data_IF_612000466656
#
_entry.id   IF_612000466656
#
_cell.length_a   1.000
_cell.length_b   1.000
_cell.length_c   1.000
_cell.angle_alpha   90.00
_cell.angle_beta   90.00
_cell.angle_gamma   90.00
#
_symmetry.space_group_name_H-M   'P 1'
#
loop_
_entity.id
_entity.type
_entity.pdbx_description
1 polymer ?
#
# COMPACT_ATOMS: atom_id res chain seq x y z
N UNK A 1 -7.90 7.44 -13.98
CA UNK A 1 -8.71 6.43 -12.71
C UNK A 1 -8.23 5.37 -12.48
N UNK A 2 -7.77 5.60 -10.90
CA UNK A 2 -6.82 4.43 -10.16
C UNK A 2 -7.24 3.05 -10.09
N UNK A 3 -6.23 2.26 -9.90
CA UNK A 3 -7.16 0.69 -9.44
C UNK A 3 -8.17 0.57 -8.76
N UNK A 4 -7.97 1.36 -7.68
CA UNK A 4 -8.56 1.75 -6.48
C UNK A 4 -9.15 2.51 -5.86
N UNK A 5 -8.15 3.84 -6.70
CA UNK A 5 -8.73 5.12 -5.67
C UNK A 5 -8.64 6.44 -7.34
N UNK A 6 -9.43 7.10 -7.08
CA UNK A 6 -9.19 8.29 -7.75
C UNK A 6 -9.41 9.33 -7.24
N UNK A 7 -8.19 9.76 -7.72
CA UNK A 7 -7.37 11.42 -8.33
C UNK A 7 -8.01 12.76 -8.68
N UNK A 8 -8.71 13.56 -7.69
CA UNK A 8 -9.49 14.57 -8.40
C UNK A 8 -8.70 15.89 -8.20
N UNK A 9 -7.88 16.49 -9.25
CA UNK A 9 -7.11 17.81 -8.94
C UNK A 9 -7.81 18.61 -8.77
N UNK A 10 -8.18 19.48 -7.29
CA UNK A 10 -8.79 20.90 -7.39
C UNK A 10 -8.30 21.94 -7.73
N UNK A 11 -6.87 22.10 -7.59
CA UNK A 11 -5.55 22.68 -7.89
C UNK A 11 -4.62 22.51 -8.46
N UNK A 12 -3.89 22.49 -9.60
CA UNK A 12 -3.06 21.68 -10.02
C UNK A 12 -1.61 22.39 -9.31
N UNK A 13 -0.79 21.68 -9.09
CA UNK A 13 0.79 22.03 -8.49
C UNK A 13 1.67 22.32 -9.87
N UNK A 14 1.91 23.05 -9.28
CA UNK A 14 3.03 23.94 -10.42
C UNK A 14 4.41 24.88 -10.11
N UNK A 15 5.68 24.69 -10.61
CA UNK A 15 6.78 24.84 -10.56
C UNK A 15 7.35 24.05 -8.90
N UNK A 16 7.20 25.30 -7.51
CA UNK A 16 7.76 24.82 -6.57
C UNK A 16 6.20 25.26 -5.34
N UNK A 17 5.04 25.32 -6.37
CA UNK A 17 3.58 25.57 -5.56
C UNK A 17 3.01 24.45 -5.47
N UNK A 18 2.83 23.85 -3.95
CA UNK A 18 1.43 23.02 -4.01
C UNK A 18 0.13 23.02 -4.45
N UNK A 19 -0.13 21.96 -5.03
CA UNK A 19 -1.42 21.47 -5.43
C UNK A 19 -2.68 21.40 -4.45
N UNK A 20 -3.70 20.93 -4.65
CA UNK A 20 -4.49 20.38 -3.47
C UNK A 20 -5.69 19.68 -4.64
N UNK A 21 -6.26 18.27 -4.13
CA UNK A 21 -6.76 17.08 -4.50
C UNK A 21 -7.86 16.45 -3.60
N UNK A 22 -8.43 15.52 -4.23
CA UNK A 22 -9.37 14.86 -3.27
C UNK A 22 -9.11 13.19 -3.56
N UNK A 23 -8.67 12.90 -2.71
CA UNK A 23 -8.44 11.06 -2.75
C UNK A 23 -10.23 10.49 -2.49
N UNK A 24 -10.64 10.02 -3.87
CA UNK A 24 -11.79 9.11 -3.50
C UNK A 24 -11.51 7.57 -3.36
N UNK A 25 -11.74 6.88 -1.93
CA UNK A 25 -11.31 5.54 -2.92
C UNK A 25 -12.75 4.95 -2.85
N UNK A 26 -12.31 3.87 -3.37
CA UNK A 26 -13.76 3.03 -4.72
C UNK A 26 -13.49 1.79 -3.66
N UNK A 27 -14.85 0.95 -3.98
CA UNK A 27 -15.10 -0.65 -3.44
C UNK A 27 -13.98 -1.34 -4.80
N UNK A 28 -13.83 -0.55 -5.53
CA UNK A 28 -12.61 -0.89 -6.75
C UNK A 28 -11.67 -2.50 -5.58
N UNK A 29 -11.44 -3.59 -6.21
CA UNK A 29 -10.26 -4.02 -5.82
C UNK A 29 -9.29 -4.57 -7.22
N UNK A 30 -7.79 -4.85 -6.93
CA UNK A 30 -6.80 -5.61 -8.11
C UNK A 30 -6.24 -6.63 -7.15
N UNK A 31 -5.81 -7.67 -7.98
CA UNK A 31 -4.95 -8.21 -7.57
C UNK A 31 -3.90 -9.04 -8.87
N UNK A 32 -2.80 -8.91 -8.58
CA UNK A 32 -1.35 -9.16 -9.60
C UNK A 32 -1.28 -8.71 -10.54
N UNK A 33 -1.44 -7.40 -10.50
CA UNK A 33 -1.36 -6.58 -11.18
C UNK A 33 -2.78 -6.38 -12.83
N UNK A 34 -3.28 -7.16 -12.67
CA UNK A 34 -4.56 -7.40 -13.74
C UNK A 34 -4.88 -6.08 -13.81
N UNK A 35 -5.18 -5.60 -13.21
CA UNK A 35 -6.55 -3.88 -13.24
C UNK A 35 -7.34 -4.38 -11.94
N UNK A 36 -8.43 -3.92 -12.39
CA UNK A 36 -10.09 -3.46 -11.68
C UNK A 36 -10.41 -5.15 -12.02
N UNK A 37 -10.61 -5.53 -10.61
CA UNK A 37 -11.69 -7.23 -10.76
C UNK A 37 -12.66 -7.25 -10.92
N UNK A 38 -13.41 -8.00 -10.98
CA UNK A 38 -15.09 -8.38 -10.84
C UNK A 38 -15.28 -7.93 -9.90
N UNK A 39 -16.81 -7.25 -9.67
CA UNK A 39 -17.47 -6.93 -8.32
C UNK A 39 -16.84 -5.91 -7.47
N UNK A 40 -18.00 -5.15 -6.63
CA UNK A 40 -17.34 -4.37 -6.11
C UNK A 40 -17.12 -4.99 -4.23
N UNK A 41 -16.18 -4.14 -3.55
CA UNK A 41 -16.35 -4.94 -1.66
C UNK A 41 -16.71 -3.96 -1.21
N UNK A 42 -18.35 -4.34 -1.07
CA UNK A 42 -18.65 -3.13 -0.39
C UNK A 42 -18.58 -2.29 0.58
N UNK A 43 -18.02 -0.87 1.00
CA UNK A 43 -17.83 -0.33 2.21
C UNK A 43 -16.39 -0.46 2.22
N UNK A 44 -15.20 -1.41 1.56
CA UNK A 44 -13.49 -1.25 1.42
C UNK A 44 -13.39 -0.16 1.15
N UNK A 45 -13.71 1.49 -0.03
CA UNK A 45 -13.42 2.26 -0.33
C UNK A 45 -13.41 3.48 1.33
N UNK A 46 -14.97 3.17 2.13
CA UNK A 46 -14.55 3.95 3.17
C UNK A 46 -13.70 3.36 4.52
N UNK A 47 -13.76 2.05 4.23
CA UNK A 47 -13.00 1.45 5.35
C UNK A 47 -10.95 1.81 5.00
N UNK A 48 -10.66 1.74 3.63
CA UNK A 48 -9.54 2.39 3.83
C UNK A 48 -9.11 4.04 3.78
N UNK A 49 -10.08 4.10 3.20
CA UNK A 49 -9.81 5.94 3.65
C UNK A 49 -9.80 5.99 5.12
N UNK A 50 -10.68 5.79 6.13
CA UNK A 50 -10.73 5.92 7.35
C UNK A 50 -9.31 5.75 8.02
N UNK A 51 -8.89 4.38 8.14
CA UNK A 51 -7.69 3.78 8.42
C UNK A 51 -6.79 4.70 7.98
N UNK A 52 -6.61 4.91 6.82
CA UNK A 52 -5.38 5.97 6.62
C UNK A 52 -5.70 7.39 6.44
N UNK A 53 -6.78 7.98 7.14
CA UNK A 53 -6.90 8.75 7.95
C UNK A 53 -6.29 9.00 9.65
N UNK A 54 -6.54 8.26 9.69
CA UNK A 54 -6.39 7.54 11.33
C UNK A 54 -4.86 7.84 11.68
N UNK A 55 -3.85 7.09 10.53
CA UNK A 55 -2.80 6.62 10.76
C UNK A 55 -1.99 8.14 10.69
N UNK A 56 -2.75 8.89 9.25
CA UNK A 56 -1.87 10.12 9.26
C UNK A 56 -2.00 11.33 10.39
N UNK A 57 -3.20 11.15 10.94
CA UNK A 57 -3.42 11.81 12.29
C UNK A 57 -2.43 11.56 13.32
N UNK A 58 -1.76 9.96 13.57
CA UNK A 58 -0.84 9.58 14.38
C UNK A 58 0.33 10.27 14.02
N UNK A 59 0.59 10.20 12.71
CA UNK A 59 2.02 10.54 11.99
C UNK A 59 2.08 12.27 12.44
N UNK A 60 0.83 13.00 11.89
CA UNK A 60 1.06 14.07 12.83
C UNK A 60 1.47 14.50 14.20
N UNK A 61 0.94 13.59 15.32
CA UNK A 61 1.01 13.52 16.42
C UNK A 61 2.75 13.73 16.43
N UNK A 62 2.96 13.21 16.00
CA UNK A 62 4.45 12.44 15.64
C UNK A 62 5.71 13.50 15.32
N UNK A 63 4.80 14.53 14.61
CA UNK A 63 5.75 15.44 13.90
C UNK A 63 5.72 14.74 12.27
N UNK A 64 5.45 13.73 11.71
CA UNK A 64 6.28 13.16 10.80
C UNK A 64 5.21 13.78 9.57
N UNK A 65 5.85 14.49 8.75
CA UNK A 65 5.65 15.45 7.55
C UNK A 65 4.56 14.36 6.64
N UNK A 66 3.31 14.83 5.82
CA UNK A 66 2.72 14.01 5.31
C UNK A 66 1.54 14.99 4.40
N UNK A 67 1.03 14.93 3.13
CA UNK A 67 0.01 15.33 2.89
C UNK A 67 -1.40 15.52 2.94
N UNK A 68 -1.77 14.59 3.96
CA UNK A 68 -3.01 14.81 4.44
C UNK A 68 -3.57 15.80 5.20
N UNK A 69 -4.74 16.25 4.95
CA UNK A 69 -5.10 17.56 5.23
C UNK A 69 -6.97 16.88 6.25
N UNK A 70 -7.25 16.08 5.77
CA UNK A 70 -8.38 15.91 6.91
C UNK A 70 -9.60 15.01 5.94
N UNK A 71 -10.91 14.08 6.07
CA UNK A 71 -11.39 13.48 5.78
C UNK A 71 -12.73 14.36 5.58
N UNK A 72 -13.18 14.39 4.06
CA UNK A 72 -14.47 15.05 3.81
C UNK A 72 -16.14 14.54 4.02
N UNK A 73 -16.68 15.17 5.24
CA UNK A 73 -17.80 15.07 5.10
C UNK A 73 -18.90 16.61 5.34
N UNK A 74 -20.33 16.09 4.52
CA UNK A 74 -20.77 17.37 3.92
C UNK A 74 -19.88 18.10 3.66
N UNK A 75 -19.00 18.43 2.72
CA UNK A 75 -18.46 19.70 1.64
C UNK A 75 -17.32 19.70 2.85
N UNK A 76 -17.14 19.52 4.05
CA UNK A 76 -16.39 19.97 4.99
C UNK A 76 -15.24 19.10 4.96
N UNK A 77 -14.54 20.18 5.82
CA UNK A 77 -12.73 18.95 5.85
C UNK A 77 -12.75 18.69 7.33
N UNK A 78 -12.77 17.62 7.86
CA UNK A 78 -12.94 17.10 9.36
C UNK A 78 -11.84 16.24 9.54
N UNK A 79 -11.70 16.42 11.13
CA UNK A 79 -11.00 15.15 11.54
C UNK A 79 -11.65 13.81 12.01
N UNK A 80 -10.97 12.45 11.87
CA UNK A 80 -11.37 11.51 11.97
C UNK A 80 -12.87 11.42 13.45
N UNK A 81 -12.23 12.15 13.90
CA UNK A 81 -12.92 12.35 15.99
C UNK A 81 -14.02 13.38 15.30
N UNK A 82 -14.03 14.09 14.32
CA UNK A 82 -15.35 15.00 13.99
C UNK A 82 -16.53 14.36 13.06
N UNK A 83 -16.03 13.31 12.38
CA UNK A 83 -17.11 13.04 11.60
C UNK A 83 -18.31 11.90 12.21
N UNK A 84 -19.28 12.21 11.57
CA UNK A 84 -20.35 11.45 12.01
C UNK A 84 -20.66 9.43 11.51
N UNK A 85 -20.57 9.89 9.90
CA UNK A 85 -20.11 8.47 9.24
C UNK A 85 -19.24 8.43 8.31
N UNK A 86 -18.25 7.21 8.19
CA UNK A 86 -17.24 6.84 7.51
C UNK A 86 -17.33 7.18 6.18
N UNK A 87 -16.32 8.51 5.66
CA UNK A 87 -16.06 9.08 4.51
C UNK A 87 -15.31 8.37 3.57
N UNK A 88 -15.29 8.10 2.39
CA UNK A 88 -13.94 7.42 1.52
C UNK A 88 -13.84 8.71 0.59
N UNK A 89 -13.91 9.83 1.14
CA UNK A 89 -13.08 11.35 0.46
C UNK A 89 -12.29 12.12 1.51
N UNK A 90 -11.21 11.59 1.02
CA UNK A 90 -9.95 12.41 1.64
C UNK A 90 -9.07 13.38 0.89
N UNK A 91 -8.92 14.58 1.27
CA UNK A 91 -8.34 15.47 1.31
C UNK A 91 -7.02 15.49 0.98
N UNK A 92 -6.18 16.37 0.47
CA UNK A 92 -4.22 15.61 0.37
C UNK A 92 -4.49 16.85 -0.44
N UNK A 93 -3.37 17.55 0.33
CA UNK A 93 -1.77 18.35 -0.82
C UNK A 93 -1.21 17.80 -1.89
N UNK A 94 -0.94 17.87 -3.06
CA UNK A 94 -0.70 17.27 -4.21
C UNK A 94 0.73 17.74 -4.59
N UNK A 95 1.48 17.01 -5.13
CA UNK A 95 2.96 17.49 -5.52
C UNK A 95 2.68 17.10 -7.22
N UNK A 96 3.78 17.90 -8.41
CA UNK A 96 4.06 17.14 -9.26
C UNK A 96 4.22 15.97 -9.80
N UNK A 97 3.69 15.19 -10.37
CA UNK A 97 3.99 13.87 -10.86
C UNK A 97 5.18 13.78 -12.25
N UNK A 98 6.43 14.11 -12.01
CA UNK A 98 7.22 14.09 -13.07
C UNK A 98 7.47 12.55 -13.68
N UNK A 99 7.67 12.05 -14.74
CA UNK A 99 7.43 11.15 -15.09
C UNK A 99 9.04 10.86 -15.90
N UNK A 100 9.41 9.61 -15.83
CA UNK A 100 10.54 9.39 -16.76
C UNK A 100 10.43 8.98 -18.10
N UNK A 101 11.46 9.71 -19.00
CA UNK A 101 11.00 9.43 -20.18
C UNK A 101 11.46 8.19 -20.74
N UNK A 102 10.71 6.99 -21.99
CA UNK A 102 10.72 6.41 -22.17
C UNK A 102 11.85 5.95 -23.52
N UNK A 103 13.28 6.00 -23.91
CA UNK A 103 13.76 6.20 -24.97
C UNK A 103 13.97 4.72 -25.12
N UNK A 104 14.39 3.89 -24.59
CA UNK A 104 14.83 2.84 -24.63
C UNK A 104 15.24 2.00 -23.40
N UNK A 105 15.38 2.59 -22.23
CA UNK A 105 14.67 2.97 -21.11
C UNK A 105 14.25 3.77 -20.31
N UNK A 106 14.27 3.61 -19.07
CA UNK A 106 13.39 4.56 -18.25
C UNK A 106 14.57 5.60 -18.11
N UNK A 107 14.64 7.13 -18.64
CA UNK A 107 15.46 8.17 -18.08
C UNK A 107 14.95 8.92 -17.16
N UNK A 108 15.56 8.72 -15.94
CA UNK A 108 15.28 9.40 -14.93
C UNK A 108 15.94 11.12 -14.22
N UNK A 109 16.74 11.09 -15.31
CA UNK A 109 17.69 12.67 -15.45
C UNK A 109 16.69 14.07 -15.06
N UNK A 110 15.29 14.01 -15.00
CA UNK A 110 14.35 15.02 -14.52
C UNK A 110 14.37 15.07 -13.08
N UNK A 111 14.58 13.80 -11.88
CA UNK A 111 14.49 14.17 -11.13
C UNK A 111 16.11 14.43 -10.63
N UNK A 112 17.26 14.65 -11.15
CA UNK A 112 18.34 15.40 -11.14
C UNK A 112 18.25 17.00 -10.99
N UNK A 113 17.44 17.54 -12.14
CA UNK A 113 17.02 18.55 -12.38
C UNK A 113 16.16 19.09 -11.52
N UNK A 114 15.26 18.41 -11.13
CA UNK A 114 13.89 19.19 -10.38
C UNK A 114 14.70 19.17 -8.90
N UNK A 115 14.53 20.05 -8.26
CA UNK A 115 15.02 19.87 -6.51
C UNK A 115 13.31 19.89 -5.81
N UNK A 116 12.25 20.10 -5.97
CA UNK A 116 10.84 20.11 -5.03
C UNK A 116 9.60 20.28 -5.64
N UNK A 117 8.57 19.73 -4.95
CA UNK A 117 7.43 19.31 -5.09
C UNK A 117 7.48 18.58 -6.43
N UNK A 118 7.73 17.29 -5.96
CA UNK A 118 7.61 16.06 -6.73
C UNK A 118 7.38 15.26 -6.07
N UNK A 119 6.91 13.91 -6.73
CA UNK A 119 6.78 12.29 -6.12
C UNK A 119 7.86 12.00 -6.36
N UNK A 120 8.61 11.15 -5.36
CA UNK A 120 9.74 10.57 -5.41
C UNK A 120 9.50 9.64 -6.03
N UNK A 121 10.54 8.33 -7.19
CA UNK A 121 9.70 7.50 -8.21
C UNK A 121 10.04 5.90 -7.67
N UNK A 122 9.44 6.03 -6.04
CA UNK A 122 10.30 4.86 -5.08
C UNK A 122 9.11 4.81 -4.64
N UNK A 123 8.65 3.17 -4.81
CA UNK A 123 8.15 2.43 -3.65
C UNK A 123 9.19 2.03 -2.20
N UNK A 124 9.15 2.27 -1.07
CA UNK A 124 9.71 1.95 0.14
C UNK A 124 8.83 1.26 0.76
N UNK A 125 9.36 -0.20 1.30
CA UNK A 125 9.05 -1.45 1.58
C UNK A 125 9.72 -1.61 2.94
N UNK A 126 8.83 -2.09 3.99
CA UNK A 126 9.46 -2.55 5.20
C UNK A 126 8.68 -3.59 5.71
N UNK A 127 9.67 -4.52 6.29
CA UNK A 127 8.85 -5.83 6.68
C UNK A 127 9.10 -6.13 7.71
N UNK A 128 8.01 -6.26 8.64
CA UNK A 128 8.56 -6.94 10.17
C UNK A 128 8.88 -8.57 10.04
N UNK A 129 8.47 -9.13 9.00
CA UNK A 129 7.99 -10.93 8.92
C UNK A 129 7.96 -10.86 7.12
N UNK A 130 8.55 -12.41 7.19
CA UNK A 130 8.72 -12.91 6.15
C UNK A 130 7.70 -13.93 5.42
N UNK A 131 6.29 -13.51 5.48
CA UNK A 131 5.03 -14.02 5.20
C UNK A 131 5.79 -15.01 3.73
N UNK A 132 5.16 -16.14 3.47
CA UNK A 132 5.34 -17.33 2.49
C UNK A 132 5.26 -16.18 1.02
N UNK A 133 4.13 -15.20 0.96
CA UNK A 133 4.35 -14.25 -0.23
C UNK A 133 5.20 -13.52 -0.79
N UNK A 134 6.12 -13.20 0.57
CA UNK A 134 7.43 -12.37 -0.26
C UNK A 134 8.08 -12.62 -0.87
N UNK A 135 8.18 -11.85 -1.60
CA UNK A 135 9.04 -11.56 -3.05
C UNK A 135 10.91 -11.88 -2.86
N UNK A 136 11.40 -11.78 -1.66
CA UNK A 136 12.31 -11.81 -1.21
C UNK A 136 12.78 -13.52 -1.40
N UNK A 137 11.55 -14.71 -1.24
CA UNK A 137 12.27 -16.14 -1.08
C UNK A 137 12.13 -16.08 -2.89
N UNK A 138 11.42 -15.49 -3.53
CA UNK A 138 11.73 -15.63 -5.01
C UNK A 138 13.32 -14.69 -5.97
N UNK A 139 13.77 -13.82 -4.75
CA UNK A 139 14.30 -13.18 -5.31
C UNK A 139 16.24 -14.02 -4.49
N UNK A 140 16.17 -14.49 -3.35
CA UNK A 140 17.15 -15.21 -3.10
C UNK A 140 17.10 -15.89 -4.00
N UNK A 141 16.48 -17.39 -4.49
CA UNK A 141 15.72 -18.52 -5.32
C UNK A 141 16.88 -17.96 -6.61
N UNK A 142 16.92 -16.81 -6.97
CA UNK A 142 17.06 -16.43 -8.51
C UNK A 142 18.40 -15.78 -8.29
N UNK A 143 19.34 -15.67 -6.75
CA UNK A 143 20.38 -14.66 -6.72
C UNK A 143 20.27 -13.41 -7.06
N UNK A 144 19.25 -12.69 -7.13
CA UNK A 144 18.91 -11.37 -7.28
C UNK A 144 19.25 -10.30 -6.12
N UNK A 145 19.33 -11.16 -4.77
CA UNK A 145 20.23 -10.58 -3.53
C UNK A 145 20.62 -11.84 -3.05
N UNK A 146 21.21 -11.80 -1.61
CA UNK A 146 22.13 -12.65 -0.78
C UNK A 146 21.39 -11.95 0.36
N UNK A 147 21.40 -13.13 1.14
CA UNK A 147 21.22 -13.38 3.00
C UNK A 147 21.90 -12.06 3.44
N UNK A 148 23.29 -11.67 3.07
CA UNK A 148 24.23 -11.04 3.72
C UNK A 148 23.72 -9.66 3.62
N UNK A 149 23.03 -9.19 2.76
CA UNK A 149 22.67 -7.93 2.24
C UNK A 149 21.16 -7.84 2.75
N UNK A 150 20.19 -8.87 3.40
CA UNK A 150 18.99 -8.70 4.01
C UNK A 150 19.97 -8.59 5.71
N UNK A 151 20.54 -8.80 6.25
CA UNK A 151 21.29 -8.57 7.12
C UNK A 151 20.66 -9.91 8.40
N UNK A 152 20.96 -11.28 7.06
CA UNK A 152 20.15 -12.37 7.98
C UNK A 152 21.88 -13.70 8.12
N UNK A 153 21.18 -14.62 8.90
CA UNK A 153 22.64 -15.41 8.68
C UNK A 153 22.45 -16.34 8.10
N UNK A 154 21.17 -16.63 8.15
CA UNK A 154 20.98 -18.27 7.60
C UNK A 154 19.51 -17.89 6.25
N UNK A 155 19.18 -18.77 5.64
CA UNK A 155 18.28 -18.63 4.76
C UNK A 155 17.02 -18.48 5.34
N UNK A 156 16.16 -17.49 4.79
CA UNK A 156 14.55 -17.56 6.15
C UNK A 156 13.53 -18.80 5.81
N UNK A 157 13.07 -19.04 6.76
CA UNK A 157 11.76 -19.85 6.49
C UNK A 157 10.72 -18.76 6.18
N UNK A 158 9.23 -19.39 5.63
CA UNK A 158 8.22 -18.95 5.45
C UNK A 158 7.30 -18.47 7.13
N UNK A 159 6.84 -17.11 7.59
CA UNK A 159 6.37 -17.03 8.84
C UNK A 159 8.15 -16.37 9.20
N UNK A 160 8.90 -16.10 9.14
CA UNK A 160 10.19 -15.42 9.83
C UNK A 160 9.50 -14.31 10.63
N UNK A 161 9.40 -14.15 11.69
CA UNK A 161 9.85 -12.80 12.43
C UNK A 161 11.02 -12.31 12.45
N UNK A 162 11.46 -10.68 11.76
CA UNK A 162 12.75 -10.13 12.10
C UNK A 162 13.15 -10.23 13.00
N UNK A 163 13.97 -9.53 13.79
CA UNK A 163 14.75 -9.51 14.75
C UNK A 163 14.34 -7.36 14.85
N UNK A 164 14.71 -7.08 13.34
CA UNK A 164 14.81 -5.72 12.95
C UNK A 164 14.29 -5.58 11.70
N UNK A 165 13.41 -4.71 11.61
CA UNK A 165 12.47 -4.74 10.15
C UNK A 165 13.54 -4.69 9.15
N UNK A 166 13.02 -5.49 8.24
CA UNK A 166 14.05 -5.39 6.85
C UNK A 166 13.70 -3.70 5.73
N UNK A 167 14.21 -3.16 5.44
CA UNK A 167 13.85 -2.41 3.79
C UNK A 167 14.63 -3.11 2.33
N UNK A 168 13.30 -2.89 2.09
CA UNK A 168 13.54 -2.69 0.26
C UNK A 168 12.31 -1.73 -0.66
N UNK A 169 13.55 -1.51 -1.38
CA UNK A 169 12.94 -0.36 -2.31
C UNK A 169 12.26 -1.08 -3.93
N UNK A 170 11.83 -0.25 -4.65
CA UNK A 170 10.98 -0.83 -6.19
C UNK A 170 11.12 0.94 -6.62
N UNK A 171 10.75 0.56 -8.15
CA UNK A 171 10.24 1.55 -8.78
C UNK A 171 8.95 2.18 -8.84
N UNK A 172 8.20 3.79 -8.89
CA UNK A 172 6.98 3.47 -8.96
C UNK A 172 5.99 3.70 -10.27
N UNK A 173 6.97 4.38 -10.89
CA UNK A 173 6.51 5.21 -12.45
C UNK A 173 7.01 4.10 -13.78
N UNK A 174 7.57 3.57 -13.73
CA UNK A 174 7.42 2.69 -14.31
C UNK A 174 6.44 1.29 -14.61
N UNK A 175 6.10 1.09 -15.71
CA UNK A 175 4.81 -0.23 -16.03
C UNK A 175 4.69 -1.52 -15.68
N UNK A 176 5.76 -1.63 -14.68
CA UNK A 176 6.31 -2.50 -13.71
C UNK A 176 7.49 -2.26 -13.05
N UNK A 177 6.85 -2.55 -11.73
CA UNK A 177 7.76 -1.99 -10.30
C UNK A 177 8.85 -3.28 -10.36
N UNK A 178 10.44 -2.72 -10.28
CA UNK A 178 11.28 -3.60 -9.94
C UNK A 178 12.16 -3.61 -9.00
N UNK A 179 12.81 -4.41 -8.12
CA UNK A 179 13.32 -4.32 -7.30
C UNK A 179 14.75 -3.58 -6.92
N UNK A 180 15.32 -2.47 -6.33
CA UNK A 180 16.46 -1.90 -6.41
C UNK A 180 17.20 -1.98 -5.41
N UNK A 181 18.78 -1.78 -5.67
CA UNK A 181 19.87 -1.27 -4.61
C UNK A 181 19.37 -0.13 -3.90
N UNK A 182 19.62 0.43 -3.05
CA UNK A 182 19.92 1.44 -2.31
C UNK A 182 20.50 2.52 -2.96
N UNK A 183 21.61 2.01 -3.86
CA UNK A 183 22.59 2.46 -4.64
C UNK A 183 21.54 3.51 -6.16
N UNK A 184 21.17 2.50 -6.54
CA UNK A 184 20.42 2.91 -7.87
C UNK A 184 19.16 3.18 -7.76
N UNK A 185 18.45 3.01 -6.22
CA UNK A 185 17.46 4.55 -5.75
C UNK A 185 17.99 5.77 -5.92
N UNK A 186 19.10 5.98 -4.60
CA UNK A 186 19.63 6.97 -4.78
C UNK A 186 19.57 7.63 -6.77
N UNK A 187 20.10 7.16 -7.48
CA UNK A 187 20.71 7.46 -8.71
C UNK A 187 19.10 7.82 -9.32
N UNK A 188 18.58 7.28 -9.33
CA UNK A 188 17.16 7.10 -10.10
C UNK A 188 15.82 8.40 -9.44
N UNK A 189 16.33 8.49 -8.28
CA UNK A 189 15.51 9.49 -7.50
C UNK A 189 15.95 11.04 -7.07
N UNK A 190 17.48 10.85 -7.28
CA UNK A 190 18.24 12.31 -7.07
C UNK A 190 18.33 12.45 -5.74
N UNK A 191 18.13 11.44 -4.96
CA UNK A 191 18.23 11.39 -3.43
C UNK A 191 19.99 11.67 -3.45
N UNK A 192 20.43 12.63 -2.24
CA UNK A 192 21.46 12.59 -1.64
C UNK A 192 21.53 11.35 -0.24
N UNK A 193 22.77 10.99 0.25
CA UNK A 193 23.21 9.61 0.81
C UNK A 193 21.88 10.35 2.20
N UNK A 194 21.83 11.59 2.35
CA UNK A 194 21.08 12.09 3.71
C UNK A 194 19.51 12.08 3.88
N UNK A 195 19.10 11.83 2.86
CA UNK A 195 17.76 12.15 2.59
C UNK A 195 17.17 10.49 2.21
N UNK A 196 18.82 9.61 2.12
CA UNK A 196 18.13 8.42 1.74
C UNK A 196 18.13 7.44 3.26
N UNK A 197 19.47 7.96 4.12
CA UNK A 197 19.10 7.50 5.74
C UNK A 197 17.67 8.39 6.29
N UNK A 198 17.77 9.41 6.08
CA UNK A 198 15.77 10.28 6.47
C UNK A 198 15.25 9.54 6.29
N UNK A 199 14.81 9.09 4.68
CA UNK A 199 13.73 8.33 4.15
C UNK A 199 13.77 7.13 5.03
N UNK A 200 14.35 6.03 4.86
CA UNK A 200 14.87 5.13 5.87
C UNK A 200 14.29 5.52 7.40
N UNK A 201 14.79 6.23 7.84
CA UNK A 201 14.14 6.25 9.28
C UNK A 201 12.56 6.80 9.40
N UNK A 202 12.59 7.74 8.33
CA UNK A 202 10.66 7.84 8.81
C UNK A 202 10.32 6.65 8.52
N UNK A 203 10.75 5.83 7.58
CA UNK A 203 9.76 4.40 7.31
C UNK A 203 9.76 3.26 8.16
N UNK A 204 10.93 3.39 8.87
CA UNK A 204 11.02 2.56 10.51
C UNK A 204 9.88 3.26 11.41
N UNK A 205 10.00 4.52 11.54
CA UNK A 205 8.77 5.18 12.27
C UNK A 205 7.15 5.41 12.00
N UNK A 206 7.25 5.48 10.68
CA UNK A 206 5.55 5.03 9.96
C UNK A 206 5.61 3.75 10.48
N UNK A 207 6.25 2.52 10.34
CA UNK A 207 6.33 1.17 10.64
C UNK A 207 6.14 0.88 11.79
N UNK A 208 6.72 1.36 12.81
CA UNK A 208 6.59 1.25 14.46
C UNK A 208 5.06 1.60 14.56
N UNK A 209 4.87 2.77 14.26
CA UNK A 209 3.39 3.04 14.67
C UNK A 209 2.56 2.81 14.11
N UNK A 210 2.41 2.06 13.04
CA UNK A 210 1.46 1.17 12.01
C UNK A 210 1.46 -0.19 13.02
N UNK A 211 2.47 -0.55 13.52
CA UNK A 211 2.35 -2.36 14.29
C UNK A 211 1.79 -2.35 15.50
N UNK A 212 2.42 -0.29 16.36
CA UNK A 212 1.95 -0.84 18.03
C UNK A 212 0.48 -0.46 17.73
N UNK A 213 -0.13 0.32 16.52
CA UNK A 213 -1.27 0.51 16.78
C UNK A 213 -2.52 -0.75 16.32
N UNK A 214 -1.83 -1.56 15.32
CA UNK A 214 -2.21 -2.47 14.63
C UNK A 214 -2.43 -3.79 16.12
N UNK A 215 -1.38 -4.01 16.48
CA UNK A 215 -1.12 -4.68 17.90
C UNK A 215 -1.90 -4.85 18.75
N UNK A 216 -2.68 -3.30 18.92
CA UNK A 216 -3.73 -3.51 20.32
C UNK A 216 -5.14 -4.05 19.91
N UNK A 217 -4.98 -4.10 18.46
CA UNK A 217 -6.30 -4.34 17.87
C UNK A 217 -6.24 -6.37 17.57
N UNK A 218 -5.09 -6.76 18.09
CA UNK A 218 -4.79 -8.39 17.78
C UNK A 218 -4.28 -8.52 16.47
N UNK A 219 -4.12 -7.41 15.68
CA UNK A 219 -3.35 -7.58 14.15
C UNK A 219 -1.82 -7.38 14.44
N UNK A 220 -1.36 -8.25 13.54
CA UNK A 220 0.56 -8.04 13.24
C UNK A 220 0.53 -7.67 11.89
N UNK A 221 1.30 -6.79 11.82
CA UNK A 221 2.17 -6.16 10.64
C UNK A 221 3.27 -6.66 10.09
N UNK A 222 2.74 -7.24 9.05
CA UNK A 222 3.62 -8.14 8.69
C UNK A 222 4.59 -7.53 7.97
N UNK A 223 4.40 -6.79 7.10
CA UNK A 223 5.02 -6.35 6.24
C UNK A 223 4.33 -4.82 5.31
N UNK A 224 4.42 -3.93 4.83
CA UNK A 224 3.77 -2.41 3.97
C UNK A 224 5.19 -1.49 3.15
N UNK A 225 3.98 -1.00 2.98
CA UNK A 225 4.49 0.17 1.75
C UNK A 225 4.53 1.04 2.17
N UNK A 226 4.87 2.18 1.60
CA UNK A 226 4.77 3.92 1.92
C UNK A 226 5.82 4.34 0.73
N UNK A 227 4.64 5.51 -0.19
CA UNK A 227 5.34 6.56 -0.72
C UNK A 227 5.89 7.76 -0.41
N UNK A 228 6.61 8.24 -1.40
CA UNK A 228 7.39 10.02 -0.73
C UNK A 228 7.36 10.61 -1.46
N UNK A 229 7.16 12.48 -0.84
CA UNK A 229 7.60 12.78 -1.81
C UNK A 229 8.43 14.25 -1.28
N UNK A 230 8.94 15.24 -1.91
CA UNK A 230 9.27 16.63 -1.82
C UNK A 230 7.82 17.15 -1.84
N UNK A 231 7.95 18.71 -0.41
CA UNK A 231 7.32 19.35 -0.67
C UNK A 231 7.71 20.27 -1.32
N UNK A 232 7.39 21.89 -1.05
CA UNK A 232 7.73 22.87 -2.03
C UNK A 232 9.36 23.39 -1.35
N UNK A 233 9.98 22.88 -0.12
CA UNK A 233 11.29 23.26 0.26
C UNK A 233 12.06 22.07 0.36
N UNK A 234 12.09 20.88 -0.44
CA UNK A 234 12.41 19.87 -0.40
C UNK A 234 12.47 18.62 0.74
N UNK A 235 11.57 18.82 1.89
CA UNK A 235 11.15 18.53 2.85
C UNK A 235 10.41 16.77 2.46
N UNK A 236 10.79 16.21 2.76
CA UNK A 236 10.33 14.76 2.72
C UNK A 236 8.80 14.71 3.55
N UNK A 237 8.04 14.22 2.82
CA UNK A 237 6.84 13.91 3.72
C UNK A 237 6.17 12.58 2.83
N UNK A 238 5.26 11.90 4.10
CA UNK A 238 4.54 10.79 3.60
C UNK A 238 3.41 11.07 2.74
N UNK A 239 3.16 10.16 1.54
CA UNK A 239 2.15 10.14 0.49
C UNK A 239 1.30 9.02 0.00
N UNK A 240 0.60 9.35 -0.92
CA UNK A 240 -0.68 8.11 -0.87
C UNK A 240 -1.08 7.74 0.31
N UNK A 241 -1.58 6.79 0.56
CA UNK A 241 -2.51 5.74 1.49
C UNK A 241 -1.68 4.91 2.68
N UNK A 242 -1.43 4.57 3.66
CA UNK A 242 -0.68 3.85 4.66
C UNK A 242 -1.82 3.69 5.18
N UNK A 243 -1.30 2.20 6.23
CA UNK A 243 -1.88 1.75 7.23
C UNK A 243 -2.91 0.61 6.80
N UNK A 244 -3.05 0.41 5.50
CA UNK A 244 -4.48 0.36 5.05
C UNK A 244 -4.12 -1.87 4.84
N UNK A 245 -5.00 -2.66 4.91
CA UNK A 245 -4.98 -3.70 4.56
C UNK A 245 -4.58 -3.74 3.02
N UNK A 246 -4.72 -2.66 2.33
CA UNK A 246 -4.12 -2.88 0.76
C UNK A 246 -2.83 -2.32 0.42
N UNK A 247 -2.21 -1.90 1.38
CA UNK A 247 -1.12 -0.96 1.44
C UNK A 247 -0.19 -1.81 2.51
N UNK A 248 -0.64 -2.79 3.42
CA UNK A 248 0.14 -4.00 4.72
C UNK A 248 -0.43 -5.12 4.52
N UNK A 249 0.27 -5.81 4.36
CA UNK A 249 -0.18 -7.12 5.01
C UNK A 249 -0.46 -7.41 6.54
N UNK A 250 -1.42 -7.43 7.09
CA UNK A 250 -2.09 -7.60 8.39
C UNK A 250 -2.53 -9.02 8.21
N UNK A 251 -1.98 -9.72 9.74
CA UNK A 251 -2.73 -11.09 9.65
C UNK A 251 -3.54 -11.29 11.41
N UNK A 252 -4.08 -11.99 11.32
CA UNK A 252 -4.81 -12.06 12.99
C UNK A 252 -5.21 -13.57 12.75
N UNK A 253 -4.73 -14.37 14.07
CA UNK A 253 -4.29 -15.27 14.48
C UNK A 253 -3.73 -16.15 13.33
N UNK A 254 -2.81 -15.84 12.80
CA UNK A 254 -2.36 -16.44 11.41
C UNK A 254 -2.82 -16.19 10.18
N UNK A 255 -3.85 -15.96 10.43
CA UNK A 255 -4.93 -15.74 8.62
C UNK A 255 -4.65 -14.18 8.39
N UNK A 256 -4.34 -14.14 7.03
CA UNK A 256 -4.05 -13.12 6.27
C UNK A 256 -5.19 -11.99 6.25
N UNK A 257 -5.53 -10.69 6.64
CA UNK A 257 -6.19 -9.98 6.92
C UNK A 257 -6.04 -9.04 5.59
N UNK A 258 -5.88 -9.32 4.58
CA UNK A 258 -5.12 -8.29 3.70
C UNK A 258 -5.74 -8.96 2.81
N UNK A 259 -5.48 -7.90 1.49
CA UNK A 259 -5.46 -8.11 -0.29
C UNK A 259 -5.53 -10.31 -0.34
N UNK A 260 -4.09 -10.55 0.23
CA UNK A 260 -4.28 -12.23 0.21
C UNK A 260 -5.04 -12.78 0.42
N UNK A 261 -6.33 -12.43 0.84
CA UNK A 261 -7.60 -13.82 0.71
C UNK A 261 -7.78 -13.64 -0.43
N UNK A 262 -8.50 -12.37 -1.09
CA UNK A 262 -8.46 -12.87 -2.45
C UNK A 262 -7.65 -13.08 -3.69
N UNK A 263 -6.27 -12.75 -3.33
CA UNK A 263 -5.40 -13.56 -3.96
C UNK A 263 -4.86 -15.28 -3.94
N UNK A 264 -5.09 -15.90 -2.49
CA UNK A 264 -5.49 -17.09 -2.34
C UNK A 264 -6.53 -18.29 -2.82
N UNK A 265 -7.80 -17.35 -2.86
CA UNK A 265 -9.20 -17.69 -3.73
C UNK A 265 -8.94 -17.68 -5.08
N UNK A 266 -8.08 -16.67 -5.88
CA UNK A 266 -8.06 -16.57 -7.00
C UNK A 266 -6.81 -17.93 -7.38
N UNK A 267 -5.50 -18.02 -6.98
CA UNK A 267 -4.83 -18.57 -7.11
C UNK A 267 -5.03 -20.22 -7.95
N UNK A 268 -6.49 -20.34 -7.27
CA UNK A 268 -6.77 -22.03 -7.59
C UNK A 268 -7.59 -22.20 -8.54
N UNK A 269 -7.85 -20.68 -9.36
CA UNK A 269 -8.53 -20.90 -10.58
C UNK A 269 -7.68 -21.14 -11.45
N UNK A 270 -8.39 -21.87 -13.03
CA UNK A 270 -8.03 -21.76 -14.25
C UNK A 270 -7.48 -20.52 -14.95
N UNK A 271 -8.07 -19.54 -14.10
CA UNK A 271 -7.25 -18.10 -15.10
C UNK A 271 -6.09 -17.53 -14.87
N UNK A 272 -5.99 -17.63 -12.80
CA UNK A 272 -4.64 -17.64 -12.28
C UNK A 272 -3.53 -18.46 -13.44
N UNK A 273 -3.83 -19.95 -13.38
CA UNK A 273 -2.63 -20.59 -13.93
C UNK A 273 -2.50 -20.13 -15.46
N UNK A 274 -3.91 -19.79 -16.07
CA UNK A 274 -3.27 -18.53 -17.42
C UNK A 274 -2.46 -17.58 -17.26
N UNK A 275 -2.96 -16.56 -16.10
CA UNK A 275 -2.17 -15.09 -15.95
C UNK A 275 -0.76 -15.50 -15.73
N UNK A 276 -0.36 -16.37 -15.24
CA UNK A 276 0.78 -16.98 -14.62
C UNK A 276 2.01 -16.87 -15.88
N UNK A 277 1.44 -17.83 -16.81
CA UNK A 277 2.02 -18.45 -18.20
C UNK A 277 1.95 -16.95 -19.13
N UNK A 278 1.24 -16.15 -18.95
CA UNK A 278 1.51 -15.12 -20.00
C UNK A 278 1.96 -13.88 -19.40
N UNK A 279 1.46 -13.51 -17.86
CA UNK A 279 2.35 -11.70 -17.56
C UNK A 279 3.94 -11.90 -17.74
N UNK A 280 4.02 -10.55 -18.52
CA UNK A 280 4.85 -10.16 -18.93
C UNK A 280 4.94 -10.22 -20.52
N UNK A 281 4.16 -10.88 -20.99
CA UNK A 281 4.26 -10.61 -22.69
C UNK A 281 3.19 -9.68 -23.12
N UNK A 282 3.29 -9.63 -24.07
CA UNK A 282 2.83 -8.41 -24.63
C UNK A 282 1.12 -8.88 -24.70
N UNK A 283 -0.06 -8.13 -24.27
CA UNK A 283 -1.15 -8.23 -24.05
C UNK A 283 -1.54 -9.36 -23.57
N UNK A 284 -0.55 -9.63 -22.45
CA UNK A 284 -1.05 -10.53 -21.40
C UNK A 284 -1.95 -10.57 -20.76
N UNK A 285 -2.77 -9.32 -20.48
CA UNK A 285 -4.28 -8.90 -20.01
C UNK A 285 -5.51 -9.95 -20.73
N UNK A 286 -5.46 -9.58 -22.09
CA UNK A 286 -6.34 -9.96 -23.23
C UNK A 286 -6.12 -11.70 -22.94
N UNK A 287 -4.81 -12.31 -23.08
CA UNK A 287 -4.53 -13.69 -23.37
C UNK A 287 -5.13 -14.16 -21.84
N UNK A 288 -4.81 -13.94 -20.48
CA UNK A 288 -5.51 -14.40 -19.78
C UNK A 288 -6.90 -14.14 -19.30
N UNK A 289 -7.51 -13.47 -20.07
CA UNK A 289 -9.12 -13.63 -19.94
C UNK A 289 -10.03 -13.02 -18.80
N UNK A 290 -10.89 -12.83 -19.10
CA UNK A 290 -12.30 -12.09 -17.57
C UNK A 290 -11.85 -13.33 -16.35
N UNK A 291 -11.09 -12.70 -15.21
CA UNK A 291 -11.50 -13.14 -13.57
C UNK A 291 -12.22 -13.69 -13.64
N UNK A 292 -12.56 -15.01 -13.02
CA UNK A 292 -14.24 -15.58 -12.24
C UNK A 292 -14.76 -14.91 -11.40
N UNK A 293 -15.65 -14.64 -11.28
CA UNK A 293 -16.49 -13.98 -10.18
C UNK A 293 -16.14 -14.56 -8.72
N UNK A 294 -16.54 -13.99 -7.32
CA UNK A 294 -16.03 -14.01 -6.14
C UNK A 294 -17.35 -14.97 -5.52
N UNK A 295 -17.31 -16.12 -5.01
CA UNK A 295 -18.46 -16.44 -4.56
C UNK A 295 -19.18 -15.25 -3.33
N UNK A 296 -20.39 -15.44 -3.54
CA UNK A 296 -21.10 -14.36 -3.04
C UNK A 296 -20.63 -14.18 -1.10
N UNK A 297 -20.73 -15.30 -0.84
CA UNK A 297 -20.26 -15.46 0.59
C UNK A 297 -18.90 -14.61 1.20
N UNK A 298 -18.01 -15.79 0.38
CA UNK A 298 -16.71 -14.95 0.05
C UNK A 298 -16.54 -13.30 -0.40
N UNK A 299 -17.56 -12.52 -0.71
CA UNK A 299 -17.58 -11.53 -1.05
C UNK A 299 -17.40 -10.46 0.03
N UNK A 300 -18.85 -11.10 0.70
CA UNK A 300 -19.67 -10.72 1.80
C UNK A 300 -18.73 -11.17 2.97
N UNK A 301 -18.07 -11.92 3.24
CA UNK A 301 -16.65 -12.21 4.36
C UNK A 301 -15.84 -11.26 4.25
N UNK A 302 -15.37 -10.98 3.17
CA UNK A 302 -13.92 -10.02 2.91
C UNK A 302 -14.42 -8.57 2.81
N UNK A 303 -15.62 -8.16 2.45
CA UNK A 303 -16.56 -6.50 2.48
C UNK A 303 -16.41 -6.60 4.52
N UNK A 304 -16.92 -7.67 5.18
CA UNK A 304 -17.02 -7.29 6.83
C UNK A 304 -15.47 -7.67 7.40
N UNK A 305 -14.47 -7.62 6.16
CA UNK A 305 -13.55 -8.07 7.19
C UNK A 305 -12.57 -6.67 7.12
N UNK A 306 -12.98 -5.83 5.82
CA UNK A 306 -12.23 -4.44 5.60
C UNK A 306 -13.10 -3.56 6.61
N UNK A 307 -14.20 -3.54 6.76
CA UNK A 307 -15.02 -2.84 7.86
C UNK A 307 -14.99 -3.10 8.98
N UNK A 308 -14.56 -4.48 10.02
CA UNK A 308 -14.10 -4.88 11.13
C UNK A 308 -12.63 -4.23 11.06
N UNK A 309 -11.74 -4.41 10.21
CA UNK A 309 -10.46 -4.29 10.76
C UNK A 309 -10.19 -1.92 10.80
N UNK A 310 -11.47 -1.42 10.12
CA UNK A 310 -11.35 -0.24 10.27
C UNK A 310 -11.80 -0.41 11.74
N UNK A 311 -12.76 -0.58 12.04
CA UNK A 311 -13.51 -0.79 13.60
C UNK A 311 -12.47 -1.03 14.55
N UNK A 312 -11.71 -2.33 14.42
CA UNK A 312 -10.69 -2.85 15.34
C UNK A 312 -9.59 -1.99 15.49
N UNK A 313 -8.82 -1.22 14.20
CA UNK A 313 -8.09 -0.28 14.14
C UNK A 313 -7.72 1.21 14.68
N UNK A 314 -8.70 1.65 14.00
CA UNK A 314 -9.07 3.15 14.72
C UNK A 314 -9.56 2.68 15.99
N UNK A 315 -10.70 1.95 16.46
CA UNK A 315 -11.30 1.84 17.78
C UNK A 315 -12.40 2.69 18.18
N UNK A 316 -13.50 3.03 16.84
CA UNK A 316 -13.81 3.82 16.26
C UNK A 316 -15.01 2.59 15.36
N UNK A 317 -16.28 2.43 16.02
CA UNK A 317 -17.57 1.63 15.32
C UNK A 317 -18.08 2.00 14.41
N UNK A 318 -17.30 2.44 12.99
CA UNK A 318 -18.39 3.18 11.89
C UNK A 318 -18.91 2.26 11.29
N UNK A 319 -18.63 1.00 11.46
CA UNK A 319 -19.37 0.21 10.32
C UNK A 319 -20.43 -0.77 11.45
N UNK A 320 -21.42 -1.53 10.90
CA UNK A 320 -22.22 -2.32 12.22
C UNK A 320 -21.94 -3.40 11.19
N UNK A 321 -21.19 -4.11 12.11
CA UNK A 321 -20.45 -5.62 11.79
C UNK A 321 -19.95 -6.00 12.89
N UNK A 322 -19.70 -7.78 12.61
CA UNK A 322 -19.59 -8.81 13.53
C UNK A 322 -17.86 -8.28 13.84
N UNK A 323 -17.61 -8.72 15.22
CA UNK A 323 -15.55 -8.67 15.15
C UNK A 323 -14.84 -9.36 14.64
N UNK A 324 -13.34 -8.31 14.09
CA UNK A 324 -12.91 -9.08 13.74
C UNK A 324 -12.20 -10.71 13.83
N UNK A 325 -12.31 -10.99 15.29
CA UNK A 325 -12.05 -12.45 15.24
C UNK A 325 -13.37 -13.57 14.69
N UNK A 326 -14.71 -12.97 14.78
CA UNK A 326 -15.59 -13.79 14.00
C UNK A 326 -15.50 -13.79 12.85
N UNK A 327 -15.72 -12.73 12.06
CA UNK A 327 -15.37 -12.32 9.96
C UNK A 327 -13.95 -13.24 9.88
N UNK A 328 -13.05 -13.07 10.72
CA UNK A 328 -11.83 -14.03 10.35
C UNK A 328 -12.18 -15.80 10.64
N UNK A 329 -12.45 -16.00 11.45
CA UNK A 329 -13.34 -17.36 11.27
C UNK A 329 -14.23 -18.07 10.46
N UNK A 330 -15.34 -16.91 9.82
CA UNK A 330 -15.71 -16.58 8.34
C UNK A 330 -15.09 -17.08 7.51
N UNK A 331 -14.27 -16.00 7.10
CA UNK A 331 -13.73 -16.43 6.05
C UNK A 331 -12.39 -17.79 6.16
N UNK A 332 -12.61 -18.28 7.08
CA UNK A 332 -11.39 -19.25 6.91
C UNK A 332 -12.23 -20.86 6.80
N UNK A 333 -13.27 -20.63 7.44
CA UNK A 333 -14.44 -21.64 7.36
C UNK A 333 -14.84 -21.61 5.55
N UNK A 334 -14.75 -20.96 4.97
CA UNK A 334 -15.44 -20.69 3.36
C UNK A 334 -14.37 -21.14 2.67
N UNK A 335 -12.68 -20.57 3.02
CA UNK A 335 -11.80 -21.05 2.25
C UNK A 335 -10.91 -22.42 2.74
N UNK A 336 -11.75 -22.61 3.56
CA UNK A 336 -11.52 -24.29 3.58
C UNK A 336 -9.87 -24.15 4.01
N UNK A 337 -9.04 -23.35 5.11
CA UNK A 337 -8.13 -23.16 5.45
C UNK A 337 -7.70 -23.48 7.46
#
# INVERSE_FOLDING_TARGET
MGSVKDVVIKKNPEGSKLGKGIFIFSDRYSVFDYGEMPHLIEGKGKSLCMISAYFFERLNEKGIKNHYCGVVEDDEVKRVEEIQEPSNIMQTEIVRILKPERVNDYDYSIFRKEKSNFLIPLEVIYRNTLPEGSSIFKRLERGEITIEQLGLDAFPRPGKVLKDPILDVSTKLEDKDRYLTWDEAMEISGLNEEEIELLKKITLKVNKIITENTEKAGIRNEDGKLEFAFDNKRELMVVDTIGTPDECRFSFEDIQISKEVLRKYYRRTEWYRRLEKLKGNERWREGAGKPPLLKENLKNAVSNMYKACCNEITGIRFFDVDSLKNVVREIKEIMGD
#
